data_IF_013616213439
#
_entry.id   IF_013616213439
#
_cell.length_a   1.000
_cell.length_b   1.000
_cell.length_c   1.000
_cell.angle_alpha   90.00
_cell.angle_beta   90.00
_cell.angle_gamma   90.00
#
_symmetry.space_group_name_H-M   'P 1'
#
loop_
_entity.id
_entity.type
_entity.pdbx_description
1 polymer ?
#
# COMPACT_ATOMS: atom_id res chain seq x y z
N UNK A 1 -11.42 -32.91 1.10
CA UNK A 1 -12.59 -32.07 2.18
C UNK A 1 -13.34 -33.57 2.51
N UNK A 2 -13.83 -34.62 1.49
CA UNK A 2 -14.93 -35.87 2.67
C UNK A 2 -13.99 -36.02 3.93
N UNK A 3 -12.64 -36.54 4.15
CA UNK A 3 -12.35 -36.69 5.27
C UNK A 3 -12.04 -36.27 6.32
N UNK A 4 -12.10 -34.62 6.53
CA UNK A 4 -12.27 -33.76 7.50
C UNK A 4 -13.60 -33.61 8.08
N UNK A 5 -14.43 -33.81 7.02
CA UNK A 5 -15.76 -34.08 7.57
C UNK A 5 -16.28 -35.16 8.79
N UNK A 6 -15.76 -36.15 8.60
CA UNK A 6 -16.06 -37.60 8.88
C UNK A 6 -15.10 -36.96 10.46
N UNK A 7 -14.14 -36.72 10.23
CA UNK A 7 -12.93 -36.39 11.66
C UNK A 7 -14.27 -35.94 12.35
N UNK A 8 -14.67 -34.55 12.46
CA UNK A 8 -15.45 -33.52 12.55
C UNK A 8 -16.60 -34.17 13.55
N UNK A 9 -17.39 -34.67 12.62
CA UNK A 9 -18.30 -35.82 13.36
C UNK A 9 -17.81 -37.01 14.60
N UNK A 10 -16.73 -37.27 14.11
CA UNK A 10 -15.92 -37.79 14.95
C UNK A 10 -16.38 -37.70 16.28
N UNK A 11 -15.27 -36.09 16.76
CA UNK A 11 -15.01 -35.56 17.54
C UNK A 11 -16.46 -35.32 18.16
N UNK A 12 -17.16 -34.29 17.65
CA UNK A 12 -19.19 -34.11 17.75
C UNK A 12 -19.02 -35.52 19.16
N UNK A 13 -19.18 -36.34 17.83
CA UNK A 13 -19.94 -37.70 18.72
C UNK A 13 -19.46 -38.48 19.73
N UNK A 14 -17.52 -38.35 20.05
CA UNK A 14 -17.12 -38.44 21.36
C UNK A 14 -17.11 -37.13 22.42
N UNK A 15 -17.38 -36.30 22.12
CA UNK A 15 -17.62 -35.07 23.07
C UNK A 15 -19.17 -35.29 23.11
N UNK A 16 -20.23 -36.01 22.53
CA UNK A 16 -21.83 -36.07 23.05
C UNK A 16 -21.66 -37.19 24.17
N UNK A 17 -20.84 -38.67 23.63
CA UNK A 17 -20.67 -39.59 24.49
C UNK A 17 -20.07 -39.10 25.69
N UNK A 18 -18.69 -38.41 25.86
CA UNK A 18 -18.30 -37.97 27.10
C UNK A 18 -19.69 -37.05 28.37
N UNK A 19 -20.32 -36.04 27.19
CA UNK A 19 -21.21 -35.52 27.98
C UNK A 19 -21.96 -36.19 28.77
N UNK A 20 -22.66 -37.37 28.42
CA UNK A 20 -23.83 -38.08 29.20
C UNK A 20 -22.87 -38.72 29.84
N UNK A 21 -21.89 -39.34 29.75
CA UNK A 21 -21.11 -40.30 30.84
C UNK A 21 -20.88 -39.06 31.93
N UNK A 22 -20.55 -38.14 31.82
CA UNK A 22 -20.18 -37.02 33.11
C UNK A 22 -21.67 -36.82 33.83
N UNK A 23 -22.81 -36.83 33.02
CA UNK A 23 -23.89 -36.70 33.38
C UNK A 23 -24.33 -38.12 34.22
N UNK A 24 -23.93 -38.71 33.66
CA UNK A 24 -24.76 -40.20 34.54
C UNK A 24 -23.55 -40.30 35.78
N UNK A 25 -22.22 -39.73 35.79
CA UNK A 25 -21.71 -40.06 37.06
C UNK A 25 -21.74 -38.81 38.19
N UNK A 26 -22.63 -38.05 37.69
CA UNK A 26 -22.87 -36.72 39.04
C UNK A 26 -21.39 -36.07 38.75
N UNK A 27 -20.66 -36.42 38.62
CA UNK A 27 -19.08 -35.30 38.64
C UNK A 27 -19.67 -33.90 38.53
N UNK A 28 -20.39 -33.45 37.70
CA UNK A 28 -21.10 -32.03 37.33
C UNK A 28 -21.80 -31.47 38.77
N UNK A 29 -21.87 -31.89 39.66
CA UNK A 29 -22.54 -31.65 41.08
C UNK A 29 -21.50 -31.55 42.35
N UNK A 30 -20.37 -31.43 41.84
CA UNK A 30 -18.65 -31.51 42.34
C UNK A 30 -18.28 -30.41 42.18
N UNK A 31 -17.93 -29.08 43.15
CA UNK A 31 -17.57 -27.74 43.61
C UNK A 31 -16.00 -27.82 42.35
N UNK A 32 -15.60 -29.07 42.70
CA UNK A 32 -14.12 -29.40 41.97
C UNK A 32 -14.24 -29.10 40.80
N UNK A 33 -15.87 -29.82 39.92
CA UNK A 33 -15.78 -29.76 38.74
C UNK A 33 -16.22 -28.77 38.05
N UNK A 34 -17.04 -27.80 39.18
CA UNK A 34 -17.22 -25.98 38.06
C UNK A 34 -16.19 -25.74 38.38
N UNK A 35 -14.94 -25.68 38.96
CA UNK A 35 -13.56 -25.28 38.98
C UNK A 35 -12.88 -25.41 38.28
N UNK A 36 -12.76 -26.74 37.59
CA UNK A 36 -12.34 -27.13 36.43
C UNK A 36 -12.75 -26.52 35.17
N UNK A 37 -14.24 -26.67 34.97
CA UNK A 37 -15.20 -26.19 33.94
C UNK A 37 -14.75 -24.51 33.65
N UNK A 38 -14.76 -23.83 35.02
CA UNK A 38 -14.85 -22.17 34.62
C UNK A 38 -12.67 -21.95 34.33
N UNK A 39 -11.87 -23.03 34.48
CA UNK A 39 -10.40 -23.18 34.11
C UNK A 39 -10.47 -23.76 32.60
N UNK A 40 -11.36 -24.26 32.09
CA UNK A 40 -11.40 -24.82 30.66
C UNK A 40 -11.88 -23.24 29.87
N UNK A 41 -13.21 -22.62 30.08
CA UNK A 41 -13.64 -21.72 29.77
C UNK A 41 -12.77 -20.48 29.22
N UNK A 42 -12.09 -20.32 30.36
CA UNK A 42 -10.97 -19.39 30.81
C UNK A 42 -9.51 -19.64 29.44
N UNK A 43 -9.11 -20.80 29.55
CA UNK A 43 -8.20 -21.60 28.84
C UNK A 43 -8.44 -21.21 26.86
N UNK A 44 -9.92 -21.62 27.02
CA UNK A 44 -10.31 -21.64 25.72
C UNK A 44 -10.73 -20.41 24.84
N UNK A 45 -10.92 -19.26 25.98
CA UNK A 45 -11.55 -17.75 25.53
C UNK A 45 -10.15 -16.94 25.19
N UNK A 46 -8.43 -17.62 25.78
CA UNK A 46 -7.47 -17.26 25.76
C UNK A 46 -7.04 -17.77 24.72
N UNK A 47 -6.96 -19.26 23.97
CA UNK A 47 -6.90 -19.93 22.47
C UNK A 47 -7.39 -19.15 21.63
N UNK A 48 -8.88 -18.68 21.69
CA UNK A 48 -9.74 -18.24 20.57
C UNK A 48 -9.09 -16.80 20.54
N UNK A 49 -8.86 -15.83 21.30
CA UNK A 49 -7.89 -14.34 21.07
C UNK A 49 -6.78 -14.66 20.67
N UNK A 50 -5.70 -15.57 21.14
CA UNK A 50 -4.52 -15.57 20.35
C UNK A 50 -4.75 -16.54 18.78
N UNK A 51 -5.90 -16.64 18.29
CA UNK A 51 -6.09 -17.74 16.91
C UNK A 51 -6.51 -16.50 16.10
N UNK A 52 -7.70 -15.72 16.99
CA UNK A 52 -7.96 -14.26 16.09
C UNK A 52 -6.86 -13.26 16.10
N UNK A 53 -5.73 -13.64 16.72
CA UNK A 53 -4.85 -12.39 16.62
C UNK A 53 -3.60 -13.12 16.08
N UNK A 54 -3.57 -14.57 15.64
CA UNK A 54 -2.90 -15.00 14.66
C UNK A 54 -3.08 -14.99 13.32
N UNK A 55 -4.55 -15.20 13.22
CA UNK A 55 -5.64 -15.02 12.22
C UNK A 55 -5.32 -13.57 11.84
N UNK A 56 -5.23 -12.55 12.51
CA UNK A 56 -5.33 -11.29 12.55
C UNK A 56 -3.94 -10.67 11.80
N UNK A 57 -3.29 -10.90 12.27
CA UNK A 57 -1.01 -11.11 11.83
C UNK A 57 -1.27 -11.90 10.51
N UNK A 58 -1.66 -12.95 10.39
CA UNK A 58 -1.53 -13.73 9.09
C UNK A 58 -1.95 -13.36 7.90
N UNK A 59 -3.17 -12.96 8.57
CA UNK A 59 -4.16 -12.31 7.15
C UNK A 59 -3.61 -10.43 6.67
N UNK A 60 -3.00 -9.88 7.68
CA UNK A 60 -2.14 -8.70 7.60
C UNK A 60 -0.53 -9.19 7.04
N UNK A 61 -0.26 -10.23 7.02
CA UNK A 61 1.22 -10.74 6.45
C UNK A 61 0.72 -11.64 4.98
N UNK A 62 -0.66 -12.22 4.92
CA UNK A 62 -0.69 -12.95 3.74
C UNK A 62 -1.20 -11.48 2.47
N UNK A 63 -1.58 -11.02 3.08
CA UNK A 63 -2.36 -9.59 2.16
C UNK A 63 -1.66 -8.85 1.13
N UNK A 64 -0.11 -8.45 2.13
CA UNK A 64 0.45 -7.01 2.04
C UNK A 64 2.10 -7.58 1.64
N UNK A 65 3.18 -8.46 1.65
CA UNK A 65 4.27 -8.01 1.82
C UNK A 65 5.36 -8.80 1.45
N UNK A 66 5.21 -8.36 0.02
CA UNK A 66 6.45 -8.45 -1.09
C UNK A 66 6.15 -7.58 -2.02
N UNK A 67 4.90 -7.80 -2.90
CA UNK A 67 4.60 -7.07 -4.25
C UNK A 67 4.04 -5.62 -3.86
N UNK A 68 3.06 -5.21 -3.04
CA UNK A 68 2.87 -4.08 -2.68
C UNK A 68 3.94 -3.31 -2.04
N UNK A 69 4.74 -4.03 -1.04
CA UNK A 69 6.33 -3.13 -0.78
C UNK A 69 7.09 -2.87 -2.06
N UNK A 70 7.31 -3.28 -2.67
CA UNK A 70 7.74 -3.38 -4.15
C UNK A 70 7.34 -1.88 -4.29
N UNK A 71 6.32 -1.69 -4.97
CA UNK A 71 5.22 -0.62 -5.57
C UNK A 71 4.98 1.22 -3.98
N UNK A 72 5.32 0.33 -3.27
CA UNK A 72 5.27 1.86 -1.70
C UNK A 72 6.78 2.14 -1.92
N UNK A 73 7.74 0.83 -2.31
CA UNK A 73 9.47 1.50 -2.31
C UNK A 73 9.58 2.51 -3.51
N UNK A 74 8.91 1.83 -4.80
CA UNK A 74 9.31 2.55 -5.70
C UNK A 74 8.67 3.76 -6.15
N UNK A 75 7.33 4.31 -5.52
CA UNK A 75 6.69 5.54 -5.24
C UNK A 75 7.12 6.36 -3.62
N UNK A 76 7.77 5.64 -2.87
CA UNK A 76 8.30 6.21 -1.89
C UNK A 76 9.56 7.00 -2.35
N UNK A 77 10.72 6.46 -3.04
CA UNK A 77 11.51 6.71 -4.09
C UNK A 77 11.43 7.62 -5.03
N UNK A 78 9.85 7.52 -5.60
CA UNK A 78 9.92 8.91 -6.12
C UNK A 78 9.60 10.18 -5.55
N UNK A 79 8.97 10.20 -4.26
CA UNK A 79 8.40 11.36 -3.64
C UNK A 79 9.80 11.30 -2.34
N UNK A 80 10.69 10.72 -1.77
CA UNK A 80 11.79 10.88 -1.05
C UNK A 80 12.68 11.30 -2.03
N UNK A 81 13.09 10.95 -3.09
CA UNK A 81 14.31 11.80 -3.96
C UNK A 81 13.78 12.55 -4.19
N UNK A 82 12.94 12.82 -4.61
CA UNK A 82 12.15 14.24 -5.13
C UNK A 82 12.33 15.03 -3.98
N UNK A 83 12.22 14.97 -3.01
CA UNK A 83 11.96 16.20 -1.45
C UNK A 83 13.67 16.05 -1.36
N UNK A 84 14.38 15.60 -1.32
CA UNK A 84 15.58 15.45 -0.97
C UNK A 84 16.51 16.34 -1.78
N UNK A 85 16.03 16.26 -3.43
CA UNK A 85 16.47 16.99 -4.18
C UNK A 85 16.40 18.29 -3.41
N UNK A 86 15.05 18.53 -3.54
CA UNK A 86 15.18 19.90 -2.99
C UNK A 86 15.73 20.72 -1.81
N UNK A 87 15.66 19.79 -0.87
CA UNK A 87 16.65 20.02 0.40
C UNK A 87 18.24 20.22 0.30
N UNK A 88 18.04 19.32 -0.47
CA UNK A 88 20.07 19.75 -0.89
C UNK A 88 20.19 20.73 -1.87
N UNK A 89 18.86 21.32 -2.30
CA UNK A 89 19.27 22.51 -3.66
C UNK A 89 18.09 23.53 -2.61
N UNK A 90 18.29 24.53 -1.76
CA UNK A 90 17.32 25.63 -1.77
C UNK A 90 17.37 26.62 -2.72
N UNK A 91 18.32 27.13 -3.13
CA UNK A 91 18.15 27.81 -4.62
C UNK A 91 16.85 27.44 -5.30
N UNK A 92 16.34 25.93 -5.05
CA UNK A 92 14.87 25.55 -5.83
C UNK A 92 13.80 25.65 -5.11
N UNK A 93 14.09 26.02 -4.24
CA UNK A 93 12.66 26.36 -3.49
C UNK A 93 11.34 27.38 -4.33
N UNK A 94 11.73 27.79 -5.03
CA UNK A 94 10.83 28.44 -5.93
C UNK A 94 10.11 27.53 -6.78
N UNK A 95 10.59 26.27 -7.66
CA UNK A 95 10.46 25.22 -8.03
C UNK A 95 9.39 24.44 -7.52
N UNK A 96 9.89 24.15 -6.22
CA UNK A 96 8.93 23.29 -5.16
C UNK A 96 7.87 23.81 -4.78
N UNK A 97 7.49 24.80 -4.41
CA UNK A 97 6.90 25.42 -3.90
C UNK A 97 5.42 25.48 -4.96
N UNK A 98 5.89 25.90 -6.43
CA UNK A 98 4.42 25.85 -7.41
C UNK A 98 4.59 24.32 -7.63
N UNK A 99 5.21 23.26 -7.51
CA UNK A 99 5.00 22.24 -7.96
C UNK A 99 3.94 21.25 -6.87
N UNK A 100 4.25 21.86 -5.35
CA UNK A 100 3.29 21.42 -4.50
C UNK A 100 2.41 22.13 -3.67
N UNK A 101 2.04 23.65 -4.40
CA UNK A 101 1.48 24.27 -3.66
C UNK A 101 1.24 24.70 -2.33
N UNK A 102 2.07 24.15 -1.47
CA UNK A 102 2.02 24.26 -0.02
C UNK A 102 1.08 25.50 0.84
N UNK A 103 0.62 25.26 1.87
CA UNK A 103 -0.66 26.16 2.41
C UNK A 103 -0.37 27.79 2.52
N UNK A 104 1.08 27.75 2.31
CA UNK A 104 1.22 29.16 1.96
C UNK A 104 1.85 29.75 1.01
N UNK A 105 1.81 28.81 -0.23
CA UNK A 105 2.18 29.22 -1.27
C UNK A 105 1.18 30.81 -1.93
N UNK A 106 2.41 31.34 -2.06
CA UNK A 106 1.68 32.69 -3.10
C UNK A 106 2.33 32.70 -4.24
N UNK A 107 1.33 33.17 -5.04
CA UNK A 107 2.04 32.57 -6.65
C UNK A 107 2.49 34.13 -6.80
N UNK A 108 2.03 35.16 -6.11
CA UNK A 108 2.60 36.50 -6.39
C UNK A 108 4.03 37.12 -6.18
N UNK A 109 4.84 35.88 -5.50
CA UNK A 109 5.91 36.17 -5.26
C UNK A 109 6.76 35.89 -6.71
N UNK A 110 7.84 36.80 -7.08
CA UNK A 110 8.20 37.10 -8.16
C UNK A 110 9.67 36.27 -8.11
N UNK A 111 10.13 35.37 -9.10
CA UNK A 111 10.92 34.21 -9.13
C UNK A 111 12.56 35.37 -9.36
N UNK A 112 13.25 35.14 -8.43
CA UNK A 112 14.23 36.12 -8.65
C UNK A 112 15.46 35.35 -9.60
N UNK A 113 15.40 34.49 -9.21
CA UNK A 113 16.36 33.35 -10.05
C UNK A 113 16.34 31.78 -10.34
N UNK A 114 16.27 31.69 -11.71
CA UNK A 114 15.95 29.92 -12.19
C UNK A 114 17.21 29.61 -12.35
N UNK A 115 17.42 28.08 -11.99
CA UNK A 115 18.33 27.09 -12.44
C UNK A 115 18.07 25.82 -13.15
N UNK A 116 17.52 26.56 -14.45
CA UNK A 116 17.18 25.59 -15.42
C UNK A 116 17.89 24.06 -15.75
N UNK A 117 19.21 24.40 -15.19
CA UNK A 117 19.92 22.81 -15.58
C UNK A 117 19.23 21.94 -13.86
N UNK A 118 18.87 22.42 -13.02
CA UNK A 118 18.67 21.70 -11.97
C UNK A 118 16.99 21.62 -11.74
N UNK A 119 16.42 21.81 -12.90
CA UNK A 119 15.01 22.05 -13.21
C UNK A 119 14.62 21.17 -14.14
N UNK A 120 15.33 21.06 -15.18
CA UNK A 120 15.50 19.57 -16.22
C UNK A 120 15.57 18.68 -15.21
N UNK A 121 16.85 18.81 -14.41
CA UNK A 121 16.92 17.39 -13.76
C UNK A 121 16.56 16.63 -13.06
N UNK A 122 15.72 17.79 -12.36
CA UNK A 122 14.47 16.87 -11.58
C UNK A 122 12.82 16.65 -12.16
N UNK A 123 12.81 17.30 -13.20
CA UNK A 123 11.88 16.99 -14.00
C UNK A 123 11.80 15.61 -14.69
N UNK A 124 13.34 15.53 -15.55
CA UNK A 124 13.87 13.89 -16.02
C UNK A 124 13.59 13.28 -15.09
N UNK A 125 14.01 13.23 -13.66
CA UNK A 125 14.40 12.07 -12.99
C UNK A 125 12.68 11.69 -12.11
N UNK A 126 11.67 12.30 -12.25
CA UNK A 126 10.37 12.45 -12.02
C UNK A 126 9.81 11.70 -13.25
N UNK A 127 9.95 11.93 -14.30
CA UNK A 127 9.14 11.37 -15.40
C UNK A 127 10.04 9.68 -15.60
N UNK A 128 11.00 10.08 -15.27
CA UNK A 128 11.85 8.32 -15.47
C UNK A 128 11.31 7.40 -14.52
N UNK A 129 11.22 7.86 -13.10
CA UNK A 129 10.69 6.97 -12.31
C UNK A 129 9.42 6.58 -12.37
N UNK A 130 8.58 7.67 -12.93
CA UNK A 130 7.55 7.20 -13.45
C UNK A 130 7.02 5.98 -14.44
N UNK A 131 7.61 6.38 -15.43
CA UNK A 131 8.22 5.71 -16.42
C UNK A 131 8.26 4.21 -16.06
N UNK A 132 9.22 3.95 -14.98
CA UNK A 132 9.66 2.87 -14.10
C UNK A 132 8.61 2.03 -13.67
N UNK A 133 7.52 2.65 -12.84
CA UNK A 133 6.48 2.04 -12.26
C UNK A 133 5.16 1.81 -13.37
N UNK A 134 5.39 2.72 -13.79
CA UNK A 134 4.37 1.81 -15.33
C UNK A 134 4.45 0.98 -16.01
N UNK A 135 6.10 0.33 -16.35
CA UNK A 135 6.39 -0.57 -16.74
C UNK A 135 6.00 -1.84 -16.04
N UNK A 136 6.70 -1.80 -14.81
CA UNK A 136 6.70 -2.64 -13.93
C UNK A 136 4.83 -2.74 -13.82
N UNK A 137 4.37 -1.97 -13.66
CA UNK A 137 2.65 -2.01 -13.84
C UNK A 137 1.75 -2.68 -14.79
N UNK A 138 2.61 -2.72 -16.26
CA UNK A 138 2.09 -3.32 -17.30
C UNK A 138 2.97 -4.73 -17.65
N UNK A 139 4.05 -4.93 -17.09
CA UNK A 139 4.91 -5.81 -17.03
C UNK A 139 4.24 -7.66 -16.23
N UNK A 140 3.77 -6.75 -14.82
CA UNK A 140 3.67 -7.67 -14.01
C UNK A 140 2.01 -8.43 -14.31
N UNK A 141 2.48 -9.33 -14.66
CA UNK A 141 0.98 -10.30 -14.45
C UNK A 141 0.85 -10.75 -13.60
N UNK A 142 1.09 -10.65 -12.01
CA UNK A 142 0.56 -10.93 -10.51
C UNK A 142 -0.15 -10.15 -10.36
N UNK A 143 -0.42 -8.52 -10.61
CA UNK A 143 -0.86 -7.49 -10.16
C UNK A 143 -2.04 -7.52 -11.46
N UNK A 144 -2.68 -8.89 -12.07
CA UNK A 144 -4.36 -8.55 -12.55
C UNK A 144 -5.03 -8.55 -11.81
N UNK A 145 -5.44 -8.35 -10.39
CA UNK A 145 -6.36 -7.53 -9.62
C UNK A 145 -6.22 -6.02 -9.98
N UNK A 146 -7.37 -5.70 -10.61
CA UNK A 146 -7.53 -4.60 -11.02
C UNK A 146 -7.76 -3.57 -9.93
N UNK A 147 -8.06 -4.04 -8.60
CA UNK A 147 -8.10 -2.92 -7.66
C UNK A 147 -6.56 -1.85 -7.09
N UNK A 148 -5.71 -3.18 -7.15
CA UNK A 148 -4.78 -2.84 -6.71
C UNK A 148 -3.93 -1.81 -7.42
N UNK A 149 -3.90 -2.37 -9.11
CA UNK A 149 -3.25 -1.64 -9.68
C UNK A 149 -4.44 -0.01 -10.34
N UNK A 150 -5.46 -0.13 -10.00
CA UNK A 150 -6.34 1.00 -9.79
C UNK A 150 -5.74 2.14 -8.42
N UNK A 151 -5.29 1.58 -7.41
CA UNK A 151 -5.08 2.06 -6.38
C UNK A 151 -3.43 2.89 -6.84
N UNK A 152 -2.49 1.96 -7.34
CA UNK A 152 -1.28 2.69 -7.74
C UNK A 152 -1.46 3.77 -8.75
N UNK A 153 -2.39 3.57 -10.05
CA UNK A 153 -2.63 4.69 -10.56
C UNK A 153 -2.88 5.82 -10.18
N UNK A 154 -3.77 5.57 -9.15
CA UNK A 154 -4.69 6.75 -8.19
C UNK A 154 -3.37 7.36 -8.03
N UNK A 155 -2.59 6.95 -7.13
CA UNK A 155 -1.57 7.46 -6.34
C UNK A 155 -0.81 8.05 -7.23
N UNK A 156 -0.40 8.30 -8.60
CA UNK A 156 0.38 8.73 -9.43
C UNK A 156 -0.41 9.58 -10.41
N UNK A 157 -1.61 9.42 -10.33
CA UNK A 157 -2.36 10.43 -10.70
C UNK A 157 -3.03 11.87 -10.04
N UNK A 158 -2.84 11.70 -8.98
CA UNK A 158 -2.52 12.61 -7.47
C UNK A 158 -1.29 13.57 -7.89
N UNK A 159 -0.29 12.50 -7.39
CA UNK A 159 1.19 12.87 -7.65
C UNK A 159 1.29 13.87 -8.69
N UNK A 160 0.73 13.18 -9.66
CA UNK A 160 1.07 14.04 -11.42
C UNK A 160 0.65 15.14 -11.42
N UNK A 161 -1.11 15.76 -10.99
CA UNK A 161 -1.89 16.57 -10.57
C UNK A 161 -1.34 17.88 -10.04
N UNK A 162 -0.41 17.57 -9.48
CA UNK A 162 0.20 18.37 -8.64
C UNK A 162 1.27 19.01 -9.12
N UNK A 163 2.26 18.21 -9.80
CA UNK A 163 3.69 18.63 -10.79
C UNK A 163 2.83 19.34 -11.86
N UNK A 164 1.78 19.10 -12.48
CA UNK A 164 1.60 19.36 -14.23
C UNK A 164 0.93 20.85 -13.85
N UNK A 165 0.62 21.01 -12.66
CA UNK A 165 0.12 22.42 -12.04
C UNK A 165 1.06 23.74 -11.84
N UNK A 166 2.59 23.07 -12.26
CA UNK A 166 3.44 24.05 -12.11
C UNK A 166 3.82 24.26 -13.43
N UNK A 167 4.10 25.48 -13.97
CA UNK A 167 4.58 25.69 -15.44
C UNK A 167 6.31 25.68 -15.55
N UNK A 168 6.73 25.91 -14.69
CA UNK A 168 8.15 25.80 -14.82
C UNK A 168 8.27 23.92 -15.18
N UNK A 169 7.12 23.39 -14.61
CA UNK A 169 7.64 21.87 -14.76
C UNK A 169 7.05 20.96 -16.22
N UNK A 170 6.15 22.14 -16.61
CA UNK A 170 5.68 22.01 -17.79
C UNK A 170 6.26 22.25 -19.29
N UNK A 171 7.15 23.47 -18.54
CA UNK A 171 8.17 24.17 -19.67
C UNK A 171 8.89 22.83 -19.75
N UNK A 172 9.51 22.86 -18.78
CA UNK A 172 10.56 21.19 -19.18
C UNK A 172 10.04 20.23 -19.67
N UNK A 173 8.97 20.06 -18.99
CA UNK A 173 8.34 18.54 -19.73
C UNK A 173 8.20 18.85 -21.40
N UNK A 174 8.15 19.51 -21.55
CA UNK A 174 7.84 20.54 -23.15
C UNK A 174 9.10 19.76 -24.16
N UNK A 175 10.10 20.44 -23.63
CA UNK A 175 11.78 20.48 -23.88
C UNK A 175 12.45 19.05 -24.23
N UNK A 176 11.49 18.21 -23.03
CA UNK A 176 12.31 16.78 -22.99
C UNK A 176 11.35 15.58 -23.50
N UNK A 177 10.37 15.68 -23.89
CA UNK A 177 9.19 14.89 -23.91
C UNK A 177 9.12 13.92 -24.97
N UNK A 178 10.00 14.35 -25.84
CA UNK A 178 10.63 13.26 -27.14
C UNK A 178 11.74 12.87 -27.13
N UNK A 179 12.64 12.77 -26.13
CA UNK A 179 13.80 12.04 -25.80
C UNK A 179 13.67 11.26 -24.67
N UNK A 180 12.58 11.29 -24.00
CA UNK A 180 12.51 10.63 -23.00
C UNK A 180 11.32 9.44 -22.88
N UNK A 181 10.01 9.83 -23.39
CA UNK A 181 9.25 8.60 -23.23
C UNK A 181 9.13 8.00 -23.87
N UNK A 182 8.85 6.43 -23.10
CA UNK A 182 8.46 5.35 -23.12
C UNK A 182 7.21 5.07 -24.18
N UNK A 183 6.87 4.26 -24.75
CA UNK A 183 4.95 4.54 -25.15
C UNK A 183 4.22 4.04 -24.06
N UNK A 184 4.74 4.13 -23.22
CA UNK A 184 3.89 3.58 -21.93
C UNK A 184 3.82 5.08 -21.16
N UNK A 185 4.71 5.42 -20.71
CA UNK A 185 4.84 6.86 -20.41
C UNK A 185 4.16 7.62 -21.01
N UNK A 186 4.04 7.91 -22.59
CA UNK A 186 3.16 8.34 -23.66
C UNK A 186 1.62 8.71 -23.14
N UNK A 187 1.10 7.07 -23.65
CA UNK A 187 -0.14 6.92 -23.75
C UNK A 187 -0.67 6.41 -22.13
N UNK A 188 0.32 6.47 -21.31
CA UNK A 188 -0.64 7.00 -19.53
C UNK A 188 -0.84 8.58 -19.65
N UNK A 189 0.02 9.46 -20.03
CA UNK A 189 -0.22 11.15 -19.61
C UNK A 189 -0.91 11.34 -21.01
N UNK A 190 -1.34 11.15 -22.08
CA UNK A 190 -2.06 10.86 -23.09
C UNK A 190 -3.73 10.93 -22.25
N UNK A 191 -3.89 9.70 -21.96
CA UNK A 191 -4.71 9.07 -20.92
C UNK A 191 -5.70 9.63 -20.13
N UNK A 192 -4.55 10.15 -19.43
CA UNK A 192 -5.08 10.29 -18.26
C UNK A 192 -5.06 12.08 -17.71
N UNK A 193 -4.16 12.89 -18.63
CA UNK A 193 -4.34 14.26 -18.61
C UNK A 193 -4.30 15.08 -20.19
N UNK A 194 -4.32 14.44 -21.25
CA UNK A 194 -4.29 15.09 -22.56
C UNK A 194 -3.18 15.61 -22.73
N UNK A 195 -2.46 15.36 -22.91
CA UNK A 195 -0.76 15.81 -23.13
C UNK A 195 0.39 14.97 -23.57
#
# INVERSE_FOLDING_TARGET
>A
MIGIYYYVYLLFFICFIISILIWNSQLHKSLKYQQFLQLIIALTIVFTSFAIIIQIFSLTITQNDTEIQLYETLFNSLILDTFSYFENNPKMNYFYNQMFKPLHYNPDIPIKSRDYTGEQQIVHSILTRMATILYYLETDKIINNSENKNKIINKLNLFFLNVKSSPIFMENYNNIKDRLFTNTLKNYLKTNFNI
#
